data_IF_464384785601
#
_entry.id   IF_464384785601
#
_cell.length_a   1.000
_cell.length_b   1.000
_cell.length_c   1.000
_cell.angle_alpha   90.00
_cell.angle_beta   90.00
_cell.angle_gamma   90.00
#
_symmetry.space_group_name_H-M   'P 1'
#
loop_
_entity.id
_entity.type
_entity.pdbx_description
1 polymer ?
#
# COMPACT_ATOMS: atom_id res chain seq x y z
N UNK A 1 16.17 6.99 -5.45
CA UNK A 1 15.68 6.02 -5.31
C UNK A 1 13.54 5.81 -5.08
N UNK A 2 13.15 4.49 -5.42
CA UNK A 2 11.90 4.32 -5.55
C UNK A 2 12.00 3.50 -4.53
N UNK A 3 10.89 3.12 -3.76
CA UNK A 3 10.53 1.61 -3.30
C UNK A 3 9.05 1.95 -3.08
N UNK A 4 8.59 0.66 -3.95
CA UNK A 4 6.92 0.27 -4.13
C UNK A 4 6.61 -0.43 -2.79
N UNK A 5 5.89 0.41 -2.11
CA UNK A 5 5.00 -0.27 -0.88
C UNK A 5 3.31 -0.65 -1.14
N UNK A 6 3.31 -0.95 -2.36
CA UNK A 6 2.27 -1.12 -2.75
C UNK A 6 1.03 -2.72 -1.69
N UNK A 7 2.32 -3.32 -1.39
CA UNK A 7 1.58 -4.17 -0.27
C UNK A 7 2.14 -4.11 0.99
N UNK A 8 2.56 -3.65 1.86
CA UNK A 8 3.25 -3.08 2.84
C UNK A 8 2.19 -3.03 4.11
N UNK A 9 0.85 -2.63 3.95
CA UNK A 9 -0.13 -3.25 5.18
C UNK A 9 -0.03 -4.81 5.51
N UNK A 10 0.27 -5.49 4.76
CA UNK A 10 0.52 -7.03 5.01
C UNK A 10 1.72 -7.09 5.99
N UNK A 11 2.57 -6.52 6.01
CA UNK A 11 4.04 -6.61 6.73
C UNK A 11 4.19 -5.16 6.96
N UNK A 12 3.75 -4.20 7.86
CA UNK A 12 3.90 -2.75 8.38
C UNK A 12 5.32 -2.68 9.01
N UNK A 13 6.07 -3.80 9.92
CA UNK A 13 7.24 -3.89 10.15
C UNK A 13 8.42 -3.64 9.46
N UNK A 14 8.26 -3.89 8.03
CA UNK A 14 9.30 -3.55 6.85
C UNK A 14 9.37 -2.86 6.44
N UNK A 15 8.42 -1.47 6.86
CA UNK A 15 8.07 -0.29 5.97
C UNK A 15 9.69 0.37 6.24
N UNK A 16 10.00 1.16 5.16
CA UNK A 16 11.30 2.15 5.21
C UNK A 16 10.83 3.39 5.47
N UNK A 17 9.86 3.68 5.77
CA UNK A 17 9.23 5.08 5.94
C UNK A 17 10.33 5.91 7.32
N UNK A 18 10.76 5.22 7.75
CA UNK A 18 11.98 6.07 8.73
C UNK A 18 12.72 6.51 8.23
N UNK A 19 13.19 5.68 6.59
CA UNK A 19 14.49 5.78 5.88
C UNK A 19 14.23 7.26 5.45
N UNK A 20 13.25 7.83 5.06
CA UNK A 20 13.05 9.85 4.94
C UNK A 20 13.72 10.48 4.91
N UNK A 21 13.86 10.28 6.30
CA UNK A 21 15.21 11.56 7.44
C UNK A 21 16.37 11.38 7.17
N UNK A 22 16.73 10.35 6.57
CA UNK A 22 18.23 10.07 6.25
C UNK A 22 18.49 10.22 4.94
N UNK A 23 17.81 9.80 3.50
CA UNK A 23 17.64 10.17 2.24
C UNK A 23 16.68 10.92 1.85
N UNK A 24 16.74 12.32 1.21
CA UNK A 24 16.29 13.19 0.82
C UNK A 24 15.61 12.11 -0.75
N UNK A 25 16.76 11.88 -1.20
CA UNK A 25 16.20 11.18 -2.46
C UNK A 25 15.11 10.00 -2.54
N UNK A 26 14.72 9.52 -1.71
CA UNK A 26 13.88 8.54 -1.24
C UNK A 26 12.65 9.03 -1.32
N UNK A 27 11.31 8.16 -2.36
CA UNK A 27 10.73 8.22 -2.77
C UNK A 27 9.73 6.70 -2.26
N UNK A 28 8.69 6.41 -1.38
CA UNK A 28 8.10 5.41 -1.21
C UNK A 28 6.57 5.87 -1.83
N UNK A 29 5.99 5.02 -2.56
CA UNK A 29 4.78 4.49 -2.98
C UNK A 29 3.87 4.05 -2.40
N UNK A 30 2.58 3.79 -2.43
CA UNK A 30 1.87 3.55 -1.60
C UNK A 30 0.24 3.41 -2.06
N UNK A 31 -0.91 2.49 -1.64
CA UNK A 31 -1.87 3.01 -2.65
C UNK A 31 -2.61 2.07 -1.75
N UNK A 32 -4.31 2.51 -1.50
CA UNK A 32 -5.58 2.04 -1.86
C UNK A 32 -6.06 1.00 -2.32
N UNK A 33 -5.48 0.43 -3.03
CA UNK A 33 -5.87 -0.71 -4.36
C UNK A 33 -5.52 -2.09 -3.47
N UNK A 34 -5.08 -2.22 -2.54
CA UNK A 34 -4.45 -3.66 -1.97
C UNK A 34 -5.58 -3.72 -0.59
N UNK A 35 -4.68 -3.73 0.38
CA UNK A 35 -5.15 -3.90 1.98
C UNK A 35 -6.65 -3.13 1.99
N UNK A 36 -6.73 -1.94 1.53
CA UNK A 36 -7.75 -1.26 1.47
C UNK A 36 -9.17 -1.42 0.30
N UNK A 37 -8.98 -2.41 -0.20
CA UNK A 37 -10.00 -2.86 -1.69
C UNK A 37 -10.42 -1.65 -2.42
N UNK A 38 -9.76 -0.89 -1.95
CA UNK A 38 -10.35 0.27 -2.84
C UNK A 38 -9.63 0.82 -4.51
N UNK A 39 -9.11 -0.83 -5.21
CA UNK A 39 -9.15 -0.72 -6.31
C UNK A 39 -9.44 0.31 -7.45
N UNK A 40 -10.53 0.19 -7.38
CA UNK A 40 -11.53 0.93 -8.12
C UNK A 40 -11.42 2.57 -7.80
N UNK A 41 -11.17 2.98 -6.70
CA UNK A 41 -11.16 4.44 -6.53
C UNK A 41 -9.81 4.88 -7.34
N UNK A 42 -8.71 4.31 -7.54
CA UNK A 42 -7.74 5.00 -8.52
C UNK A 42 -6.66 6.30 -7.47
N UNK A 43 -7.11 5.60 -6.57
CA UNK A 43 -6.10 6.75 -5.42
C UNK A 43 -4.39 5.86 -4.90
N UNK A 44 -3.79 6.50 -5.16
CA UNK A 44 -2.41 6.30 -4.77
C UNK A 44 -1.73 7.70 -3.60
N UNK A 45 -0.58 7.41 -3.34
CA UNK A 45 0.27 8.46 -2.57
C UNK A 45 1.58 8.05 -2.63
N UNK A 46 2.46 9.15 -2.84
CA UNK A 46 3.92 8.99 -2.57
C UNK A 46 4.32 9.34 -1.00
N UNK A 47 5.37 9.05 -0.64
CA UNK A 47 5.96 9.91 0.80
C UNK A 47 7.36 10.17 -0.01
N UNK A 48 7.47 11.41 0.35
CA UNK A 48 9.42 11.84 -0.07
C UNK A 48 9.40 13.16 0.98
N UNK A 49 10.84 13.66 0.63
CA UNK A 49 11.12 15.24 1.59
C UNK A 49 10.31 15.81 0.55
N UNK A 50 10.35 16.84 1.26
CA UNK A 50 9.61 18.40 0.57
C UNK A 50 9.85 18.93 -0.60
N UNK A 51 11.21 18.69 -0.92
CA UNK A 51 11.71 19.22 -2.29
C UNK A 51 11.54 18.54 -3.50
N UNK A 52 11.31 16.93 -3.25
CA UNK A 52 11.13 16.01 -4.62
C UNK A 52 9.47 15.94 -4.59
N UNK A 53 8.97 16.25 -3.48
CA UNK A 53 7.47 16.45 -3.36
C UNK A 53 7.05 17.57 -4.61
N UNK A 54 7.71 18.45 -4.29
CA UNK A 54 8.02 20.23 -4.63
C UNK A 54 8.29 19.58 -6.24
N UNK A 55 9.09 19.07 -6.83
CA UNK A 55 9.37 18.60 -8.11
C UNK A 55 8.47 17.72 -8.81
N UNK A 56 7.68 16.76 -7.88
CA UNK A 56 7.26 16.38 -8.51
C UNK A 56 5.62 16.80 -8.28
N UNK A 57 5.26 18.04 -7.94
CA UNK A 57 3.57 18.52 -8.14
C UNK A 57 3.77 19.93 -8.98
N UNK A 58 5.16 19.77 -9.50
CA UNK A 58 5.65 20.40 -11.03
C UNK A 58 4.71 20.04 -12.48
N UNK A 59 5.30 18.27 -12.25
CA UNK A 59 4.30 17.47 -13.40
C UNK A 59 3.03 16.75 -13.36
N UNK A 60 2.88 17.16 -12.31
CA UNK A 60 1.35 16.55 -12.09
C UNK A 60 0.34 17.05 -12.60
N UNK A 61 -1.12 16.45 -13.24
CA UNK A 61 -1.35 16.80 -13.82
C UNK A 61 -2.45 17.80 -13.09
N UNK A 62 -3.41 19.49 -13.52
CA UNK A 62 -4.47 19.95 -12.66
C UNK A 62 -5.37 18.92 -12.70
N UNK A 63 -5.90 18.47 -10.78
CA UNK A 63 -6.68 18.17 -10.18
C UNK A 63 -6.67 16.46 -10.77
N UNK A 64 -5.81 15.94 -10.26
CA UNK A 64 -5.37 14.31 -10.46
C UNK A 64 -6.48 13.28 -10.17
N UNK A 65 -6.93 13.97 -9.23
CA UNK A 65 -8.22 13.15 -8.43
C UNK A 65 -9.18 13.79 -8.77
N UNK A 66 -10.60 12.86 -8.79
CA UNK A 66 -11.43 12.97 -8.95
C UNK A 66 -12.15 13.16 -7.19
N UNK A 67 -13.45 14.35 -7.07
CA UNK A 67 -14.09 14.42 -5.77
C UNK A 67 -14.86 13.52 -4.80
N UNK A 68 -15.37 12.56 -5.80
CA UNK A 68 -15.76 11.50 -4.82
C UNK A 68 -14.73 10.27 -4.70
N UNK A 69 -13.29 9.90 -5.66
CA UNK A 69 -12.53 9.25 -4.97
C UNK A 69 -11.82 9.96 -3.74
N UNK A 70 -11.75 11.33 -3.62
CA UNK A 70 -10.57 11.61 -2.72
C UNK A 70 -11.67 12.09 -0.92
N UNK A 71 -13.07 12.20 -1.61
CA UNK A 71 -13.80 11.97 -0.37
C UNK A 71 -13.71 10.50 0.47
N UNK A 72 -14.12 9.43 -0.55
CA UNK A 72 -14.15 7.91 -0.21
C UNK A 72 -12.15 7.50 0.63
N UNK A 73 -11.43 8.19 -0.13
CA UNK A 73 -10.09 8.19 0.06
C UNK A 73 -9.99 9.00 1.77
N UNK A 74 -10.74 9.80 2.08
CA UNK A 74 -10.39 9.98 2.97
C UNK A 74 -11.34 9.30 4.34
N UNK A 75 -12.65 8.92 3.82
CA UNK A 75 -13.35 8.05 4.74
C UNK A 75 -12.78 6.34 5.07
N UNK A 76 -11.76 6.41 4.16
CA UNK A 76 -10.99 5.08 4.29
C UNK A 76 -10.00 5.49 5.05
N UNK A 77 -9.46 6.12 5.30
CA UNK A 77 -8.03 6.59 5.89
C UNK A 77 -8.57 7.56 7.19
N UNK A 78 -9.95 7.18 7.80
CA UNK A 78 -10.19 6.98 9.37
C UNK A 78 -10.04 6.38 10.29
N UNK A 79 -9.41 6.67 11.68
CA UNK A 79 -9.02 5.53 12.63
C UNK A 79 -9.79 4.56 12.37
N UNK A 80 -10.89 4.54 12.43
CA UNK A 80 -12.42 3.14 12.92
C UNK A 80 -12.08 2.27 11.64
N UNK A 81 -11.82 3.02 10.18
CA UNK A 81 -11.52 2.00 8.81
C UNK A 81 -10.64 1.89 8.88
N UNK A 82 -9.01 2.75 9.36
CA UNK A 82 -8.04 1.79 9.55
C UNK A 82 -7.57 0.66 10.21
N UNK A 83 -8.70 0.64 11.49
CA UNK A 83 -8.69 -0.77 12.02
C UNK A 83 -9.47 -1.85 11.84
N UNK A 84 -10.37 -1.27 10.65
CA UNK A 84 -11.38 -2.23 9.48
C UNK A 84 -10.61 -2.79 8.95
N UNK A 85 -9.12 -2.30 8.32
CA UNK A 85 -8.68 -2.81 7.34
C UNK A 85 -7.55 -3.69 7.92
N UNK A 86 -7.28 -3.36 9.03
CA UNK A 86 -5.98 -3.75 9.58
C UNK A 86 -6.30 -5.44 10.01
N UNK A 87 -7.77 -6.04 10.44
CA UNK A 87 -8.67 -6.77 10.89
C UNK A 87 -8.76 -7.45 9.40
N UNK A 88 -8.88 -6.91 8.51
CA UNK A 88 -8.91 -8.16 7.33
C UNK A 88 -7.93 -8.21 6.90
N UNK A 89 -7.20 -7.65 6.78
CA UNK A 89 -5.44 -7.91 6.71
C UNK A 89 -4.89 -9.15 7.54
N UNK A 90 -4.90 -9.09 8.41
CA UNK A 90 -4.66 -10.30 9.54
C UNK A 90 -5.59 -11.70 9.09
N UNK A 91 -6.48 -11.27 8.51
CA UNK A 91 -7.35 -12.60 8.21
C UNK A 91 -6.75 -12.86 6.83
N UNK A 92 -6.36 -12.07 5.57
CA UNK A 92 -6.01 -12.55 4.76
C UNK A 92 -4.58 -13.11 4.79
N UNK A 93 -3.71 -12.58 6.25
CA UNK A 93 -2.53 -13.02 6.11
C UNK A 93 -2.69 -14.58 6.58
N UNK A 94 -3.63 -15.40 7.18
CA UNK A 94 -4.28 -16.04 8.08
C UNK A 94 -4.81 -16.98 6.79
N UNK A 95 -5.19 -16.98 5.94
CA UNK A 95 -5.52 -17.31 4.04
C UNK A 95 -4.70 -17.49 3.59
N UNK A 96 -4.15 -16.67 3.94
CA UNK A 96 -2.24 -16.91 2.99
C UNK A 96 -1.60 -18.17 3.11
N UNK A 97 -1.27 -18.27 4.87
CA UNK A 97 -0.72 -19.46 5.09
C UNK A 97 -1.67 -20.67 4.87
N UNK A 98 -2.94 -20.38 5.40
CA UNK A 98 -3.77 -21.77 5.27
C UNK A 98 -3.52 -22.09 3.69
N UNK A 99 -3.81 -21.37 2.97
CA UNK A 99 -4.10 -21.79 0.71
C UNK A 99 -2.25 -22.37 1.08
N UNK A 100 -0.95 -21.52 1.67
CA UNK A 100 0.53 -22.15 1.24
C UNK A 100 0.72 -23.57 1.17
N UNK A 101 0.12 -23.60 2.85
CA UNK A 101 -0.10 -25.22 3.14
C UNK A 101 -0.93 -26.23 2.35
N UNK A 102 -1.79 -25.96 1.75
CA UNK A 102 -2.76 -26.47 1.03
C UNK A 102 -2.48 -26.70 -0.24
N UNK A 103 -1.43 -26.04 -0.96
CA UNK A 103 -0.74 -25.82 -2.43
C UNK A 103 0.04 -26.61 -1.89
N UNK A 104 1.35 -27.13 -0.98
CA UNK A 104 2.08 -27.85 -0.79
C UNK A 104 1.46 -29.37 -0.82
N UNK A 105 1.10 -30.14 -0.90
CA UNK A 105 -0.05 -30.97 -0.80
C UNK A 105 -0.07 -31.44 -1.99
N UNK A 106 -0.74 -30.78 -3.35
CA UNK A 106 -0.78 -30.86 -4.39
C UNK A 106 0.89 -31.22 -5.05
N UNK A 107 0.58 -32.57 -5.94
CA UNK A 107 1.46 -32.84 -6.77
C UNK A 107 1.80 -32.03 -7.86
N UNK A 108 1.19 -31.28 -8.41
CA UNK A 108 1.71 -30.51 -9.14
C UNK A 108 2.31 -28.85 -9.33
N UNK A 109 2.36 -28.99 -7.85
CA UNK A 109 3.00 -27.75 -7.19
C UNK A 109 4.48 -27.63 -6.93
N UNK A 110 5.10 -27.45 -8.08
CA UNK A 110 6.53 -27.84 -7.68
C UNK A 110 7.14 -26.60 -6.01
N UNK A 111 7.71 -27.37 -4.84
CA UNK A 111 7.95 -26.86 -3.73
C UNK A 111 9.65 -26.33 -4.18
N UNK A 112 9.28 -24.79 -4.67
CA UNK A 112 10.23 -24.00 -4.32
C UNK A 112 11.24 -24.02 -2.62
N UNK A 113 12.54 -24.61 -2.88
CA UNK A 113 13.51 -25.08 -2.01
C UNK A 113 13.80 -23.13 -1.33
#
# INVERSE_FOLDING_TARGET
MVVDEAYIEFCPEASVINLLKNYPHLAIIRTLSKAFALAGLRCGFVLANPELIDILSKVIAPYPIPVPSADLAEQALRPSNIATVQALTQELLSNRQWLAKALLVLHQVEKSV
#
